data_IF_395784788828
#
_entry.id   IF_395784788828
#
_cell.length_a   1.000
_cell.length_b   1.000
_cell.length_c   1.000
_cell.angle_alpha   90.00
_cell.angle_beta   90.00
_cell.angle_gamma   90.00
#
_symmetry.space_group_name_H-M   'P 1'
#
loop_
_entity.id
_entity.type
_entity.pdbx_description
1 polymer ?
#
# COMPACT_ATOMS: atom_id res chain seq x y z
N UNK A 1 -20.76 -30.45 -7.95
CA UNK A 1 -20.66 -29.57 -8.95
C UNK A 1 -21.28 -27.84 -8.39
N UNK A 2 -21.85 -27.64 -7.47
CA UNK A 2 -22.02 -26.39 -6.70
C UNK A 2 -20.81 -26.28 -5.64
N UNK A 3 -20.86 -27.03 -5.09
CA UNK A 3 -20.17 -27.32 -3.64
C UNK A 3 -18.30 -27.02 -4.25
N UNK A 4 -18.21 -27.17 -5.97
CA UNK A 4 -16.80 -27.06 -6.39
C UNK A 4 -17.13 -25.57 -6.58
N UNK A 5 -17.98 -24.96 -7.36
CA UNK A 5 -18.39 -23.67 -7.65
C UNK A 5 -18.27 -22.81 -6.79
N UNK A 6 -18.71 -22.83 -5.72
CA UNK A 6 -18.67 -22.08 -4.11
C UNK A 6 -17.18 -22.29 -3.54
N UNK A 7 -16.14 -23.51 -3.46
CA UNK A 7 -15.19 -23.62 -3.00
C UNK A 7 -14.18 -22.61 -3.98
N UNK A 8 -14.48 -22.93 -5.49
CA UNK A 8 -13.66 -21.79 -6.05
C UNK A 8 -13.43 -20.04 -6.39
N UNK A 9 -14.97 -19.70 -5.30
CA UNK A 9 -14.98 -18.47 -5.33
C UNK A 9 -14.59 -18.00 -4.04
N UNK A 10 -14.20 -18.92 -3.26
CA UNK A 10 -14.19 -18.86 -1.60
C UNK A 10 -12.38 -18.48 -2.12
N UNK A 11 -11.91 -19.41 -2.51
CA UNK A 11 -10.11 -19.36 -3.41
C UNK A 11 -10.36 -18.00 -4.07
N UNK A 12 -11.01 -17.63 -5.15
CA UNK A 12 -10.41 -16.59 -5.44
C UNK A 12 -10.77 -14.96 -4.53
N UNK A 13 -11.68 -15.23 -3.69
CA UNK A 13 -12.23 -14.22 -2.35
C UNK A 13 -10.65 -14.28 -1.85
N UNK A 14 -10.33 -15.22 -1.28
CA UNK A 14 -9.13 -15.39 -0.45
C UNK A 14 -7.92 -14.70 -0.97
N UNK A 15 -7.93 -14.87 -2.14
CA UNK A 15 -6.95 -14.85 -3.28
C UNK A 15 -7.27 -13.21 -3.73
N UNK A 16 -7.89 -12.45 -3.73
CA UNK A 16 -7.87 -11.06 -3.17
C UNK A 16 -7.60 -10.38 -2.26
N UNK A 17 -8.36 -10.92 -1.52
CA UNK A 17 -8.33 -10.40 -0.20
C UNK A 17 -6.10 -10.54 0.28
N UNK A 18 -5.90 -11.53 -0.19
CA UNK A 18 -4.22 -11.45 0.08
C UNK A 18 -3.48 -10.82 -0.60
N UNK A 19 -3.78 -10.37 -2.23
CA UNK A 19 -3.26 -10.00 -2.56
C UNK A 19 -3.41 -7.95 -2.58
N UNK A 20 -4.41 -7.73 -2.20
CA UNK A 20 -5.25 -6.59 -1.69
C UNK A 20 -4.08 -6.14 -0.35
N UNK A 21 -4.10 -7.23 0.89
CA UNK A 21 -3.42 -7.09 1.78
C UNK A 21 -1.86 -6.74 1.28
N UNK A 22 -1.12 -7.30 0.70
CA UNK A 22 0.13 -7.56 0.27
C UNK A 22 0.47 -6.13 -0.76
N UNK A 23 -0.52 -5.77 -1.45
CA UNK A 23 -0.62 -4.23 -2.18
C UNK A 23 -0.61 -2.99 -0.94
N UNK A 24 -1.13 -3.24 0.42
CA UNK A 24 -0.99 -1.88 1.59
C UNK A 24 0.07 -2.11 1.99
N UNK A 25 0.84 -3.63 2.21
CA UNK A 25 1.92 -3.49 2.77
C UNK A 25 3.37 -3.02 2.10
N UNK A 26 3.42 -3.14 0.94
CA UNK A 26 4.37 -2.57 -0.29
C UNK A 26 3.88 -1.41 -0.11
N UNK A 27 3.11 -0.38 -0.43
CA UNK A 27 3.08 0.73 -1.05
C UNK A 27 3.69 0.86 0.63
N UNK A 28 3.24 0.71 1.75
CA UNK A 28 4.02 1.32 2.97
C UNK A 28 5.30 0.71 3.36
N UNK A 29 5.94 0.10 2.79
CA UNK A 29 7.74 -0.17 2.89
C UNK A 29 8.05 1.28 1.32
N UNK A 30 7.35 1.03 0.57
CA UNK A 30 7.94 1.90 -0.42
C UNK A 30 7.65 3.20 -0.10
N UNK A 31 6.59 3.56 0.59
CA UNK A 31 6.68 5.48 1.65
C UNK A 31 7.99 5.38 2.47
N UNK A 32 7.95 4.41 3.73
CA UNK A 32 9.59 4.27 4.27
C UNK A 32 10.88 4.22 3.61
N UNK A 33 10.62 3.88 2.49
CA UNK A 33 11.49 3.79 1.55
C UNK A 33 12.85 5.57 1.44
N UNK A 34 11.13 5.94 0.81
CA UNK A 34 11.29 7.44 0.33
C UNK A 34 11.23 8.41 1.00
N UNK A 35 11.18 8.15 2.42
CA UNK A 35 10.51 9.03 3.74
C UNK A 35 12.17 9.05 4.34
N UNK A 36 12.92 7.67 4.25
CA UNK A 36 14.32 7.58 4.74
C UNK A 36 15.34 8.42 3.89
N UNK A 37 14.95 8.67 2.50
CA UNK A 37 15.67 9.10 1.75
C UNK A 37 15.91 10.38 1.86
N UNK A 38 16.81 11.20 1.63
CA UNK A 38 16.81 12.74 1.25
C UNK A 38 16.56 13.53 0.85
N UNK A 39 15.98 14.85 1.37
CA UNK A 39 14.93 15.51 0.59
C UNK A 39 14.32 15.97 2.13
N UNK A 40 13.91 17.43 1.71
CA UNK A 40 12.83 18.03 2.46
C UNK A 40 11.82 17.65 2.60
N UNK A 41 10.64 17.25 3.55
CA UNK A 41 9.66 16.65 3.48
C UNK A 41 8.62 17.24 4.57
N UNK A 42 7.35 17.33 4.44
CA UNK A 42 6.14 17.68 5.50
C UNK A 42 5.23 16.56 5.57
N UNK A 43 4.70 15.74 6.70
CA UNK A 43 3.68 15.65 6.69
C UNK A 43 2.57 16.03 6.74
N UNK A 44 1.82 15.36 5.38
CA UNK A 44 0.12 16.34 5.41
C UNK A 44 -1.12 15.29 5.80
N UNK A 45 -1.09 13.96 5.92
CA UNK A 45 -1.87 13.00 6.36
C UNK A 45 -1.03 12.08 7.01
N UNK A 46 -1.80 12.06 8.59
CA UNK A 46 -1.88 10.59 8.99
C UNK A 46 -1.95 9.33 7.80
N UNK A 47 -1.00 8.31 8.86
CA UNK A 47 -1.60 6.69 8.45
C UNK A 47 -3.03 6.83 8.68
N UNK A 48 -4.31 6.29 7.76
CA UNK A 48 -5.19 6.06 8.23
C UNK A 48 -6.30 4.62 7.47
N UNK A 49 -7.01 4.17 7.54
CA UNK A 49 -8.16 2.72 7.27
C UNK A 49 -6.37 1.91 6.50
N UNK A 50 -5.68 1.43 6.70
CA UNK A 50 -4.04 0.83 6.59
C UNK A 50 -3.88 1.58 5.33
N UNK A 51 -3.65 2.26 4.50
CA UNK A 51 -3.19 3.75 3.98
C UNK A 51 -2.09 4.13 4.40
N UNK A 52 -0.95 4.10 3.51
CA UNK A 52 0.17 4.94 4.30
C UNK A 52 0.25 6.30 4.12
N UNK A 53 0.50 6.74 5.43
CA UNK A 53 0.49 8.59 5.65
C UNK A 53 1.30 9.20 3.97
N UNK A 54 0.72 10.17 3.97
CA UNK A 54 0.93 11.18 2.52
C UNK A 54 1.54 11.97 3.38
N UNK A 55 2.83 12.41 2.54
CA UNK A 55 4.13 13.17 2.88
C UNK A 55 4.09 14.40 1.55
N UNK A 56 4.94 15.30 1.13
CA UNK A 56 4.66 16.23 0.22
C UNK A 56 6.52 16.65 0.33
N UNK A 57 7.51 16.38 -0.80
CA UNK A 57 8.62 16.45 -0.87
C UNK A 57 8.37 17.91 -1.15
N UNK A 58 9.55 19.02 -0.84
CA UNK A 58 9.60 20.37 -1.31
C UNK A 58 10.47 19.82 -2.73
N UNK A 59 9.94 20.77 -3.89
CA UNK A 59 10.78 20.74 -5.07
C UNK A 59 11.99 21.50 -4.95
N UNK A 60 12.76 20.71 -5.38
CA UNK A 60 14.55 20.91 -5.20
C UNK A 60 14.79 20.18 -6.32
N UNK A 61 15.12 21.06 -7.28
CA UNK A 61 16.43 20.59 -8.12
C UNK A 61 17.37 19.49 -8.02
N UNK A 62 17.27 17.93 -8.45
CA UNK A 62 18.32 17.21 -7.72
C UNK A 62 19.79 17.68 -8.67
N UNK A 63 20.83 18.18 -8.32
CA UNK A 63 22.11 18.45 -9.05
C UNK A 63 22.67 17.16 -9.33
#
# INVERSE_FOLDING_TARGET
MQVEKDAMYRELRDRLARAKKIGQMSAKLDLERKVQAKGKKFKVKGAENGMPAVYRWKQQRQK
#
